data_IF_841447985860
#
_entry.id   IF_841447985860
#
_cell.length_a   1.000
_cell.length_b   1.000
_cell.length_c   1.000
_cell.angle_alpha   90.00
_cell.angle_beta   90.00
_cell.angle_gamma   90.00
#
_symmetry.space_group_name_H-M   'P 1'
#
loop_
_entity.id
_entity.type
_entity.pdbx_description
1 polymer ?
#
# COMPACT_ATOMS: atom_id res chain seq x y z
N UNK A 1 -6.93 -12.96 -11.69
CA UNK A 1 -6.38 -12.00 -12.94
C UNK A 1 -6.27 -10.75 -12.96
N UNK A 2 -7.99 -10.22 -12.98
CA UNK A 2 -7.64 -8.89 -12.53
C UNK A 2 -7.62 -8.24 -11.13
N UNK A 3 -8.63 -8.59 -10.32
CA UNK A 3 -8.46 -8.70 -8.79
C UNK A 3 -6.86 -8.69 -8.30
N UNK A 4 -6.16 -9.49 -8.42
CA UNK A 4 -4.76 -9.57 -8.35
C UNK A 4 -3.96 -8.31 -8.53
N UNK A 5 -4.27 -7.88 -9.48
CA UNK A 5 -3.32 -6.53 -10.04
C UNK A 5 -4.29 -5.75 -9.22
N UNK A 6 -5.88 -5.56 -8.76
CA UNK A 6 -5.98 -4.15 -7.75
C UNK A 6 -5.11 -4.36 -6.47
N UNK A 7 -5.33 -5.59 -6.12
CA UNK A 7 -4.62 -5.98 -4.35
C UNK A 7 -3.01 -5.27 -4.83
N UNK A 8 -2.13 -5.51 -5.70
CA UNK A 8 -1.08 -4.87 -5.59
C UNK A 8 -0.94 -3.18 -5.95
N UNK A 9 -1.71 -2.64 -6.43
CA UNK A 9 -2.31 -1.54 -6.52
C UNK A 9 -2.72 -0.77 -5.69
N UNK A 10 -3.37 -1.53 -4.58
CA UNK A 10 -3.94 -0.60 -3.13
C UNK A 10 -2.45 -1.48 -2.38
N UNK A 11 -1.29 -2.37 -2.41
CA UNK A 11 -0.46 -2.04 -1.47
C UNK A 11 0.76 -0.98 -1.89
N UNK A 12 0.51 -0.53 -3.49
CA UNK A 12 1.19 1.24 -3.41
C UNK A 12 0.65 2.07 -3.38
N UNK A 13 -1.13 1.87 -2.86
CA UNK A 13 -1.68 3.18 -2.09
C UNK A 13 -1.40 3.33 -0.73
N UNK A 14 -0.95 2.24 -0.16
CA UNK A 14 -0.48 1.90 1.16
C UNK A 14 0.60 2.62 1.50
N UNK A 15 1.97 1.96 0.75
CA UNK A 15 2.65 3.03 0.85
C UNK A 15 2.94 4.60 0.48
N UNK A 16 2.01 4.92 -0.37
CA UNK A 16 1.79 6.30 -0.93
C UNK A 16 1.36 7.02 0.12
N UNK A 17 0.21 6.29 0.91
CA UNK A 17 -0.26 6.98 2.22
C UNK A 17 0.71 7.06 3.21
N UNK A 18 1.66 6.43 3.87
CA UNK A 18 2.94 6.71 4.24
C UNK A 18 3.78 7.08 4.02
N UNK A 19 4.50 7.07 2.65
CA UNK A 19 5.74 7.88 2.74
C UNK A 19 5.21 9.32 1.44
N UNK A 20 3.85 9.72 1.83
CA UNK A 20 3.40 10.26 0.36
C UNK A 20 3.45 10.23 -0.84
N UNK A 21 4.71 9.38 -1.05
CA UNK A 21 4.47 9.32 -2.50
C UNK A 21 4.82 7.76 -2.85
N UNK A 22 4.20 7.11 -4.38
CA UNK A 22 4.42 5.98 -4.84
C UNK A 22 5.74 5.39 -5.25
N UNK A 23 6.29 4.27 -5.11
CA UNK A 23 7.99 3.84 -5.36
C UNK A 23 7.98 4.28 -6.77
N UNK A 24 9.45 5.04 -6.55
CA UNK A 24 9.98 5.70 -8.28
C UNK A 24 9.25 6.75 -8.49
N UNK A 25 8.47 7.65 -7.88
CA UNK A 25 7.72 8.93 -8.21
C UNK A 25 8.60 9.76 -8.73
N UNK A 26 9.70 9.80 -8.56
CA UNK A 26 10.82 10.68 -9.43
C UNK A 26 11.21 10.08 -10.69
N UNK A 27 11.11 8.82 -10.95
CA UNK A 27 11.78 7.95 -12.06
C UNK A 27 10.85 8.43 -13.50
N UNK A 28 11.13 8.84 -14.63
CA UNK A 28 10.01 8.50 -15.68
C UNK A 28 9.39 7.32 -15.69
N UNK A 29 8.13 7.23 -15.84
CA UNK A 29 6.98 5.76 -15.66
C UNK A 29 7.67 4.37 -16.40
N UNK A 30 8.02 4.75 -17.83
CA UNK A 30 9.30 3.48 -18.66
C UNK A 30 10.14 3.07 -17.17
N UNK A 31 10.59 3.45 -16.95
CA UNK A 31 11.77 3.37 -15.84
C UNK A 31 11.33 2.93 -14.83
N UNK A 32 10.10 3.86 -14.49
CA UNK A 32 9.57 3.10 -12.62
C UNK A 32 8.81 1.36 -13.20
N UNK A 33 8.09 1.32 -14.38
CA UNK A 33 7.76 0.16 -14.58
C UNK A 33 8.66 -0.95 -14.67
N UNK A 34 9.61 -0.60 -15.40
CA UNK A 34 11.21 -1.45 -15.45
C UNK A 34 11.25 -1.98 -14.51
N UNK A 35 11.73 -1.04 -13.29
CA UNK A 35 11.97 -1.20 -11.77
C UNK A 35 11.21 -2.12 -11.03
N UNK A 36 9.59 -1.88 -11.58
CA UNK A 36 8.33 -2.03 -10.40
C UNK A 36 8.34 -4.54 -11.38
N UNK A 37 8.78 -4.16 -12.48
CA UNK A 37 8.79 -6.02 -13.13
C UNK A 37 10.36 -6.46 -13.16
N UNK A 38 11.42 -6.01 -12.74
CA UNK A 38 12.61 -6.21 -12.55
C UNK A 38 13.31 -6.28 -10.85
N UNK A 39 12.96 -5.64 -9.88
CA UNK A 39 13.19 -5.83 -8.38
C UNK A 39 11.97 -6.56 -8.06
N UNK A 40 12.98 -6.66 -6.43
CA UNK A 40 12.29 -7.28 -5.54
C UNK A 40 11.06 -5.84 -5.32
N UNK A 41 9.60 -7.04 -4.65
CA UNK A 41 8.92 -5.71 -4.44
C UNK A 41 9.13 -4.54 -3.37
N UNK A 42 8.57 -3.19 -3.71
CA UNK A 42 8.99 -2.32 -2.86
C UNK A 42 8.61 -2.26 -0.92
N UNK A 43 8.99 -1.20 -0.74
CA UNK A 43 9.16 -1.28 0.39
C UNK A 43 9.08 0.34 1.11
N UNK A 44 8.30 0.44 2.58
CA UNK A 44 7.99 1.30 2.80
C UNK A 44 9.47 2.38 3.21
N UNK A 45 9.95 3.20 2.88
CA UNK A 45 11.53 4.02 3.34
C UNK A 45 11.78 4.06 4.62
N UNK A 46 10.54 4.26 5.50
CA UNK A 46 10.72 4.01 6.84
C UNK A 46 9.94 3.38 7.30
N UNK A 47 10.65 1.72 8.07
CA UNK A 47 10.18 0.85 8.58
C UNK A 47 10.12 0.65 10.42
N UNK A 48 10.49 1.95 10.77
CA UNK A 48 9.89 2.32 11.96
C UNK A 48 8.60 2.82 12.49
N UNK A 49 8.27 4.01 10.99
CA UNK A 49 6.85 4.35 11.19
C UNK A 49 5.47 3.19 11.18
N UNK A 50 6.18 2.04 10.93
CA UNK A 50 4.99 1.02 10.19
C UNK A 50 4.94 0.08 11.27
N UNK A 51 3.69 -0.29 11.84
CA UNK A 51 3.44 -1.08 12.91
C UNK A 51 3.87 -2.94 12.36
N UNK A 52 3.92 -3.77 12.66
CA UNK A 52 4.42 -4.97 12.41
C UNK A 52 2.90 -5.60 11.88
N UNK A 53 2.09 -5.58 12.29
CA UNK A 53 0.50 -5.55 12.14
C UNK A 53 0.54 -5.01 10.15
N UNK A 54 0.65 -3.63 9.97
CA UNK A 54 0.52 -3.07 8.78
C UNK A 54 1.55 -3.79 7.83
N UNK A 55 2.69 -3.91 8.37
CA UNK A 55 3.77 -4.58 7.85
C UNK A 55 3.48 -6.03 7.06
N UNK A 56 2.77 -6.79 8.14
CA UNK A 56 2.05 -8.01 7.51
C UNK A 56 0.82 -8.23 6.61
N UNK A 57 0.51 -6.74 6.35
CA UNK A 57 -1.13 -6.62 5.32
C UNK A 57 -0.05 -6.16 4.71
N UNK A 58 0.70 -5.38 4.50
CA UNK A 58 1.66 -4.74 2.93
C UNK A 58 2.47 -6.14 2.33
N UNK A 59 2.41 -7.46 3.03
CA UNK A 59 3.38 -8.47 2.62
C UNK A 59 2.30 -9.21 1.76
N UNK A 60 1.22 -9.43 1.80
CA UNK A 60 0.32 -9.95 1.27
C UNK A 60 -0.35 -9.44 -0.09
N UNK A 61 -0.12 -8.33 0.12
CA UNK A 61 -0.16 -7.71 -1.05
C UNK A 61 0.59 -7.66 -2.10
N UNK A 62 1.62 -7.36 -2.08
CA UNK A 62 3.10 -6.96 -2.55
C UNK A 62 4.28 -8.23 -3.02
N UNK A 63 3.44 -8.97 -3.17
CA UNK A 63 3.57 -10.40 -3.64
C UNK A 63 3.99 -10.35 -4.86
N UNK A 64 4.98 -10.97 -5.46
CA UNK A 64 5.14 -10.83 -7.22
C UNK A 64 4.41 -11.75 -8.23
N UNK A 65 4.54 -13.42 -7.46
CA UNK A 65 4.10 -14.13 -8.11
C UNK A 65 2.11 -13.70 -7.66
N UNK A 66 1.12 -13.52 -8.78
CA UNK A 66 -0.15 -13.42 -8.28
C UNK A 66 -0.32 -14.66 -7.22
N UNK A 67 -0.52 -15.41 -7.84
CA UNK A 67 -1.05 -17.00 -7.48
C UNK A 67 -0.66 -16.93 -5.93
N UNK A 68 0.05 -16.13 -5.37
CA UNK A 68 0.86 -16.19 -3.34
C UNK A 68 0.48 -15.03 -2.99
N UNK A 69 0.02 -13.72 -3.60
CA UNK A 69 -0.96 -12.56 -3.56
C UNK A 69 -2.42 -12.61 -2.46
N UNK A 70 -2.25 -12.47 -1.21
CA UNK A 70 -3.80 -12.38 -0.88
C UNK A 70 -5.24 -11.84 -1.69
N UNK A 71 -6.17 -12.93 -1.43
CA UNK A 71 -7.28 -12.25 -2.32
C UNK A 71 -7.90 -10.82 -1.20
N UNK A 72 -8.69 -10.20 -2.51
CA UNK A 72 -9.66 -9.40 -1.24
C UNK A 72 -10.22 -10.00 -0.17
N UNK A 73 -10.99 -11.17 -0.24
CA UNK A 73 -11.79 -11.87 0.71
C UNK A 73 -10.56 -12.49 2.20
N UNK A 74 -8.96 -12.61 2.01
CA UNK A 74 -8.91 -12.90 2.89
C UNK A 74 -8.21 -11.44 3.49
N UNK A 75 -7.62 -10.10 2.67
CA UNK A 75 -7.07 -8.92 3.35
C UNK A 75 -8.41 -8.48 4.21
N UNK A 76 -9.60 -8.88 3.85
CA UNK A 76 -10.89 -8.15 4.24
C UNK A 76 -10.54 -9.22 6.38
N UNK A 77 -9.99 -10.14 6.48
CA UNK A 77 -9.80 -10.76 7.65
C UNK A 77 -8.56 -10.56 8.47
N UNK A 78 -8.22 -9.43 7.95
CA UNK A 78 -6.62 -9.45 8.42
C UNK A 78 -6.83 -8.64 9.58
N UNK A 79 -6.04 -8.55 10.71
CA UNK A 79 -6.13 -7.90 11.65
C UNK A 79 -5.84 -6.51 11.45
N UNK A 80 -4.93 -6.24 10.57
CA UNK A 80 -5.00 -4.76 10.46
C UNK A 80 -6.33 -4.25 10.14
N UNK A 81 -7.06 -4.63 9.53
CA UNK A 81 -8.67 -3.67 9.15
C UNK A 81 -9.45 -3.35 10.52
N UNK A 82 -9.31 -4.31 11.97
CA UNK A 82 -9.80 -4.04 12.98
C UNK A 82 -9.12 -3.19 13.67
N UNK A 83 -8.43 -2.53 12.85
CA UNK A 83 -7.84 -0.46 13.68
C UNK A 83 -8.60 0.34 12.78
N UNK A 84 -9.69 -0.06 12.03
CA UNK A 84 -10.05 1.32 10.73
C UNK A 84 -11.53 2.01 11.72
N UNK A 85 -11.01 3.22 11.82
CA UNK A 85 -11.56 4.04 12.75
C UNK A 85 -13.29 4.15 12.00
N UNK A 86 -13.99 4.81 12.66
CA UNK A 86 -15.91 5.47 12.21
C UNK A 86 -15.06 6.35 11.30
N UNK A 87 -16.36 6.45 9.95
CA UNK A 87 -15.70 7.72 9.28
C UNK A 87 -15.50 9.09 9.65
N UNK A 88 -15.66 9.58 11.02
CA UNK A 88 -15.37 10.78 11.52
C UNK A 88 -14.36 10.60 11.82
N UNK A 89 -13.34 10.00 11.82
CA UNK A 89 -11.71 9.78 12.28
C UNK A 89 -11.06 10.40 10.67
N UNK A 90 -11.72 10.57 9.83
CA UNK A 90 -10.89 11.36 8.70
C UNK A 90 -11.12 12.48 8.51
N UNK A 91 -12.53 13.20 9.25
CA UNK A 91 -12.45 14.58 8.90
C UNK A 91 -11.73 15.39 9.66
N UNK A 92 -10.29 15.23 10.53
CA UNK A 92 -9.62 16.59 10.83
C UNK A 92 -8.46 16.22 9.82
N UNK A 93 -8.10 15.38 8.99
CA UNK A 93 -7.32 15.10 7.61
C UNK A 93 -7.76 16.47 6.22
N UNK A 94 -9.32 16.21 5.96
CA UNK A 94 -9.51 16.97 5.14
C UNK A 94 -9.49 18.35 5.21
N UNK A 95 -9.54 19.05 6.86
CA UNK A 95 -9.78 19.88 7.38
C UNK A 95 -8.38 20.51 7.64
N UNK A 96 -7.37 19.92 7.84
CA UNK A 96 -5.64 20.55 7.78
C UNK A 96 -4.95 20.62 6.53
N UNK A 97 -5.44 20.32 5.09
CA UNK A 97 -5.35 20.25 3.80
C UNK A 97 -6.29 21.34 3.15
N UNK A 98 -7.43 21.96 3.63
CA UNK A 98 -7.89 23.23 3.59
C UNK A 98 -7.63 24.48 3.53
N UNK A 99 -6.53 24.44 5.25
CA UNK A 99 -5.62 25.44 5.38
C UNK A 99 -4.36 25.20 4.54
N UNK A 100 -4.53 24.98 3.80
CA UNK A 100 -2.69 24.94 2.83
C UNK A 100 -3.45 25.34 1.54
#
# INVERSE_FOLDING_TARGET
TAELVDIWSLGIMVIEMIDGEPPYFNEPPLQAMRRIRDNVPPRVKDLHKVSSVLRGFLDLMLVREPSQRGSAQELLRHPFLKLAGPPSCIVPLMRQYRHH
#
